data_IF_133756477398
#
_entry.id   IF_133756477398
#
_cell.length_a   1.000
_cell.length_b   1.000
_cell.length_c   1.000
_cell.angle_alpha   90.00
_cell.angle_beta   90.00
_cell.angle_gamma   90.00
#
_symmetry.space_group_name_H-M   'P 1'
#
loop_
_entity.id
_entity.type
_entity.pdbx_description
1 polymer ?
#
# COMPACT_ATOMS: atom_id res chain seq x y z
N UNK A 1 9.40 -5.76 3.86
CA UNK A 1 8.58 -5.61 4.77
C UNK A 1 7.51 -6.76 4.61
N UNK A 2 7.82 -7.47 3.18
CA UNK A 2 6.74 -8.88 2.84
C UNK A 2 5.21 -8.80 2.88
N UNK A 3 4.97 -7.84 2.19
CA UNK A 3 3.48 -7.60 2.24
C UNK A 3 3.56 -6.65 1.00
N UNK A 4 2.17 -7.25 0.05
CA UNK A 4 2.15 -7.47 -0.98
C UNK A 4 0.58 -7.21 -1.75
N UNK A 5 0.21 -6.46 -3.07
CA UNK A 5 -0.92 -6.66 -3.51
C UNK A 5 -1.21 -7.24 -3.97
N UNK A 6 -0.20 -8.49 -4.18
CA UNK A 6 -0.20 -9.48 -5.27
C UNK A 6 -0.95 -10.66 -4.54
N UNK A 7 -2.39 -11.26 -4.95
CA UNK A 7 -2.20 -12.64 -4.31
C UNK A 7 -1.66 -14.19 -4.48
N UNK A 8 -0.76 -13.42 -5.35
CA UNK A 8 0.22 -14.95 -6.43
C UNK A 8 1.33 -14.27 -6.70
N UNK A 9 2.02 -13.85 -5.26
CA UNK A 9 3.48 -13.58 -5.35
C UNK A 9 4.13 -14.99 -5.78
N UNK A 10 5.55 -14.18 -6.08
CA UNK A 10 6.72 -15.15 -6.44
C UNK A 10 7.83 -14.90 -5.66
N UNK A 11 8.19 -16.13 -5.04
CA UNK A 11 9.53 -16.02 -4.37
C UNK A 11 10.68 -16.15 -4.91
N UNK A 12 11.54 -15.90 -4.01
CA UNK A 12 12.88 -15.91 -5.32
C UNK A 12 13.80 -15.80 -3.96
N UNK A 13 15.28 -16.61 -4.12
CA UNK A 13 16.25 -17.17 -3.34
C UNK A 13 17.57 -17.10 -4.23
N UNK A 14 18.26 -18.11 -3.16
CA UNK A 14 19.51 -18.63 -3.45
C UNK A 14 19.61 -19.63 -2.69
N UNK A 15 20.37 -20.59 -3.10
CA UNK A 15 20.79 -21.56 -2.64
C UNK A 15 21.97 -22.44 -3.07
N UNK A 16 22.32 -23.85 -2.94
CA UNK A 16 23.58 -24.87 -3.48
C UNK A 16 22.62 -24.72 -5.31
N UNK A 17 23.87 -24.61 -6.22
CA UNK A 17 23.45 -25.10 -7.39
C UNK A 17 23.18 -26.53 -7.50
N UNK A 18 22.04 -26.62 -8.55
CA UNK A 18 20.99 -27.21 -8.76
C UNK A 18 20.37 -28.40 -7.27
N UNK A 19 19.97 -27.55 -6.50
CA UNK A 19 18.99 -27.75 -5.36
C UNK A 19 17.99 -28.08 -5.60
N UNK A 20 17.57 -28.79 -5.43
CA UNK A 20 15.57 -29.13 -5.22
C UNK A 20 15.14 -28.07 -4.26
N UNK A 21 13.91 -27.32 -5.00
CA UNK A 21 13.70 -25.97 -3.35
C UNK A 21 12.16 -26.48 -3.44
N UNK A 22 11.34 -26.48 -2.10
CA UNK A 22 9.87 -26.90 -2.12
C UNK A 22 9.70 -25.55 -1.32
N UNK A 23 8.74 -25.05 -2.01
CA UNK A 23 7.82 -23.97 -0.84
C UNK A 23 6.30 -24.82 -0.28
N UNK A 24 5.95 -24.33 1.14
CA UNK A 24 5.35 -24.83 1.42
C UNK A 24 4.41 -23.39 1.69
N UNK A 25 2.65 -23.11 1.26
CA UNK A 25 1.61 -22.26 1.63
C UNK A 25 0.62 -22.18 0.99
N UNK A 26 0.05 -21.67 2.18
CA UNK A 26 -1.85 -22.09 1.39
C UNK A 26 -1.62 -23.38 1.92
N UNK A 27 -1.35 -24.31 2.67
CA UNK A 27 -1.45 -25.60 2.20
C UNK A 27 -0.71 -26.74 1.42
N UNK A 28 -0.54 -25.88 0.26
CA UNK A 28 0.51 -26.37 -1.16
C UNK A 28 1.38 -26.19 -0.93
N UNK A 29 2.03 -27.37 -1.68
CA UNK A 29 3.57 -27.29 -1.99
C UNK A 29 3.82 -26.80 -3.47
N UNK A 30 4.88 -26.14 -3.80
CA UNK A 30 5.35 -25.83 -4.54
C UNK A 30 7.08 -26.07 -5.17
N UNK A 31 7.35 -26.57 -6.00
CA UNK A 31 9.01 -26.67 -6.47
C UNK A 31 9.57 -26.26 -7.65
N UNK A 32 11.25 -26.14 -7.67
CA UNK A 32 11.20 -25.80 -8.28
C UNK A 32 12.59 -26.27 -8.45
N UNK A 33 13.64 -25.91 -9.23
CA UNK A 33 15.61 -26.30 -9.57
C UNK A 33 16.21 -25.20 -9.29
N UNK A 34 16.93 -24.74 -8.41
CA UNK A 34 17.63 -23.92 -8.72
C UNK A 34 18.93 -23.92 -9.85
N UNK A 35 19.11 -23.25 -10.12
CA UNK A 35 20.11 -22.63 -11.33
C UNK A 35 21.45 -22.96 -11.14
N UNK A 36 22.21 -23.26 -12.29
CA UNK A 36 24.07 -23.66 -12.10
C UNK A 36 24.40 -21.81 -10.93
N UNK A 37 24.09 -20.97 -10.31
CA UNK A 37 24.46 -20.09 -9.58
C UNK A 37 23.90 -20.10 -8.54
N UNK A 38 22.91 -21.29 -8.48
CA UNK A 38 21.69 -21.35 -7.29
C UNK A 38 21.10 -20.74 -6.93
N UNK A 39 20.36 -19.58 -7.99
CA UNK A 39 19.14 -19.07 -7.83
C UNK A 39 17.72 -19.59 -8.17
N UNK A 40 17.15 -19.38 -7.58
CA UNK A 40 15.43 -20.08 -8.05
C UNK A 40 14.14 -18.80 -7.81
N UNK A 41 13.52 -19.26 -8.72
CA UNK A 41 12.02 -18.58 -8.08
C UNK A 41 11.19 -19.68 -7.96
N UNK A 42 9.81 -19.32 -7.29
CA UNK A 42 8.54 -20.07 -7.17
C UNK A 42 7.39 -19.05 -7.46
N UNK A 43 6.59 -19.18 -8.35
CA UNK A 43 5.29 -18.46 -8.70
C UNK A 43 4.39 -19.24 -7.87
N UNK A 44 3.59 -19.03 -7.00
CA UNK A 44 2.55 -19.12 -6.36
C UNK A 44 1.36 -19.14 -7.22
N UNK A 45 0.80 -20.47 -8.07
CA UNK A 45 -0.28 -20.27 -9.31
C UNK A 45 -2.00 -20.17 -8.37
N UNK A 46 -2.22 -20.69 -7.23
CA UNK A 46 -3.21 -19.98 -6.32
C UNK A 46 -3.26 -19.16 -5.61
N UNK A 47 -4.49 -18.46 -5.68
CA UNK A 47 -4.54 -17.16 -4.95
C UNK A 47 -4.38 -17.33 -3.65
N UNK A 48 -3.45 -17.15 -2.52
CA UNK A 48 -3.25 -16.85 -1.09
C UNK A 48 -4.83 -16.11 -0.32
N UNK A 49 -5.03 -15.97 0.29
CA UNK A 49 -6.31 -15.21 1.20
C UNK A 49 -5.76 -13.98 2.05
N UNK A 50 -6.27 -13.16 1.91
CA UNK A 50 -6.34 -11.76 2.36
C UNK A 50 -5.19 -12.09 4.13
N UNK A 51 -4.31 -11.07 4.48
CA UNK A 51 -3.78 -11.44 5.59
C UNK A 51 -2.75 -12.02 5.70
N UNK A 52 -1.88 -12.97 6.89
CA UNK A 52 -0.95 -13.36 7.01
C UNK A 52 -1.08 -14.93 6.53
N UNK A 53 0.00 -15.00 6.22
CA UNK A 53 0.53 -16.67 4.88
C UNK A 53 1.98 -16.92 5.56
N UNK A 54 2.28 -17.75 6.28
CA UNK A 54 3.06 -18.39 6.61
C UNK A 54 3.84 -19.17 5.29
N UNK A 55 4.52 -19.68 5.85
CA UNK A 55 5.16 -20.64 4.41
C UNK A 55 6.98 -21.12 5.24
N UNK A 56 6.83 -22.41 4.25
CA UNK A 56 8.16 -22.69 4.36
C UNK A 56 8.90 -23.09 3.33
N UNK A 57 10.22 -22.58 2.93
CA UNK A 57 11.40 -23.13 2.24
C UNK A 57 11.95 -24.16 2.76
N UNK A 58 12.31 -25.17 1.95
CA UNK A 58 13.44 -26.18 2.20
C UNK A 58 13.77 -26.58 0.60
N UNK A 59 15.27 -26.25 0.81
CA UNK A 59 16.41 -26.67 -0.15
C UNK A 59 17.14 -27.57 -0.09
N UNK A 60 17.13 -28.75 -1.18
CA UNK A 60 17.98 -29.90 -0.84
C UNK A 60 18.95 -30.34 -1.92
N UNK A 61 20.30 -29.92 -1.57
CA UNK A 61 21.42 -30.14 -2.37
C UNK A 61 21.46 -31.71 -2.93
N UNK A 62 22.12 -32.24 -3.91
CA UNK A 62 22.28 -32.72 -4.51
C UNK A 62 23.40 -33.91 -4.01
N UNK A 63 23.95 -34.12 -2.46
CA UNK A 63 24.53 -34.69 -1.56
C UNK A 63 23.71 -34.85 -0.55
N UNK A 64 22.25 -34.57 -0.40
CA UNK A 64 21.34 -35.06 0.25
C UNK A 64 21.23 -34.02 1.77
N UNK A 65 22.63 -32.72 2.00
CA UNK A 65 22.35 -31.59 2.63
C UNK A 65 21.07 -31.30 2.30
N UNK A 66 20.63 -30.91 3.58
CA UNK A 66 19.45 -29.78 3.72
C UNK A 66 19.20 -28.16 4.72
N UNK A 67 18.51 -27.84 4.46
CA UNK A 67 18.10 -26.36 5.04
C UNK A 67 16.65 -25.85 5.26
N UNK A 68 16.16 -25.37 5.75
CA UNK A 68 14.64 -25.37 6.02
C UNK A 68 14.95 -23.56 6.62
N UNK A 69 14.03 -22.68 5.49
CA UNK A 69 13.61 -21.31 6.09
C UNK A 69 12.48 -21.26 6.26
N UNK A 70 11.82 -20.87 7.54
CA UNK A 70 10.78 -19.95 7.76
C UNK A 70 10.54 -18.77 7.76
N UNK A 71 9.10 -18.53 7.59
CA UNK A 71 8.84 -16.70 6.79
C UNK A 71 7.14 -16.76 6.47
N UNK A 72 6.59 -15.46 6.83
CA UNK A 72 5.01 -14.95 6.01
C UNK A 72 5.50 -13.92 5.22
N UNK A 73 4.32 -13.80 4.82
CA UNK A 73 3.86 -12.94 3.63
C UNK A 73 2.91 -12.36 4.12
N UNK A 74 2.42 -11.39 3.97
CA UNK A 74 0.47 -10.54 4.27
C UNK A 74 0.74 -10.13 2.54
N UNK A 75 -0.77 -11.15 2.03
CA UNK A 75 -1.55 -10.06 1.39
C UNK A 75 -2.60 -8.99 1.37
N UNK A 76 -2.63 -8.05 0.82
CA UNK A 76 -3.54 -6.68 1.32
C UNK A 76 -3.70 -6.27 -0.27
N UNK A 77 -4.83 -6.88 -1.22
CA UNK A 77 -5.34 -6.58 -2.38
C UNK A 77 -6.27 -5.37 -2.29
N UNK A 78 -6.56 -4.68 -0.78
CA UNK A 78 -7.46 -4.14 -1.12
C UNK A 78 -6.96 -2.18 -0.46
N UNK A 79 -7.55 -1.53 -1.08
CA UNK A 79 -7.29 -0.29 -0.73
C UNK A 79 -8.17 0.53 0.29
N UNK A 80 -8.07 0.99 1.43
CA UNK A 80 -9.10 1.41 2.31
C UNK A 80 -9.82 3.11 1.81
N UNK A 81 -10.67 3.00 1.61
CA UNK A 81 -11.49 3.59 1.40
C UNK A 81 -10.96 5.21 2.32
N UNK A 82 -11.09 6.49 1.52
CA UNK A 82 -10.35 7.20 1.99
C UNK A 82 -11.62 8.56 2.46
N UNK A 83 -11.46 9.53 3.46
CA UNK A 83 -12.79 10.48 4.10
C UNK A 83 -11.73 11.95 3.61
N UNK A 84 -12.51 12.36 3.47
CA UNK A 84 -12.21 14.20 3.30
C UNK A 84 -12.95 15.45 3.69
N UNK A 85 -12.60 15.70 4.46
CA UNK A 85 -13.10 17.53 5.12
C UNK A 85 -12.20 18.36 5.17
N UNK A 86 -13.05 19.58 5.62
CA UNK A 86 -12.62 20.81 5.84
C UNK A 86 -12.28 20.83 7.28
N UNK A 87 -11.02 21.38 8.04
CA UNK A 87 -11.09 21.18 9.46
C UNK A 87 -11.91 22.39 10.13
N UNK A 88 -12.54 22.19 10.99
CA UNK A 88 -13.54 22.67 12.15
C UNK A 88 -13.40 23.98 11.80
N UNK A 89 -11.90 24.96 11.90
CA UNK A 89 -11.54 26.15 11.96
C UNK A 89 -11.60 26.65 10.34
N UNK A 90 -11.35 25.48 9.47
CA UNK A 90 -11.78 25.95 7.92
C UNK A 90 -12.49 26.02 7.58
N UNK A 91 -13.45 24.99 8.31
CA UNK A 91 -14.82 25.35 7.73
C UNK A 91 -15.81 25.85 8.21
N UNK A 92 -15.64 27.62 7.45
CA UNK A 92 -16.49 28.76 7.85
C UNK A 92 -18.24 28.52 7.37
N UNK A 93 -19.00 29.24 8.19
CA UNK A 93 -20.29 29.43 7.80
C UNK A 93 -21.26 27.92 7.87
N UNK A 94 -22.10 27.45 7.17
CA UNK A 94 -22.26 26.10 7.10
C UNK A 94 -21.37 25.10 6.98
N UNK A 95 -21.45 24.16 8.08
CA UNK A 95 -20.43 23.19 8.14
C UNK A 95 -20.69 21.71 7.29
N UNK A 96 -19.43 21.54 6.29
CA UNK A 96 -19.58 20.35 6.05
C UNK A 96 -19.92 20.55 4.05
N UNK A 97 -20.12 21.76 3.82
CA UNK A 97 -20.53 22.56 2.77
C UNK A 97 -19.56 22.39 1.97
N UNK A 98 -18.09 22.31 2.24
CA UNK A 98 -16.53 22.80 1.57
C UNK A 98 -16.65 24.29 0.86
N UNK A 99 -17.75 25.50 1.71
CA UNK A 99 -17.52 26.83 1.36
C UNK A 99 -17.04 27.29 2.19
N UNK A 100 -15.63 28.51 1.81
CA UNK A 100 -15.11 28.76 3.27
C UNK A 100 -14.22 30.04 2.87
N UNK A 101 -14.27 30.91 3.40
CA UNK A 101 -13.54 32.50 3.14
C UNK A 101 -12.41 32.00 3.93
N UNK A 102 -11.43 30.78 4.55
CA UNK A 102 -10.25 30.64 4.49
C UNK A 102 -9.49 30.38 3.04
N UNK A 103 -8.58 31.66 2.77
CA UNK A 103 -7.70 31.07 1.51
C UNK A 103 -6.80 30.46 1.59
N UNK A 104 -6.79 29.73 2.33
CA UNK A 104 -5.36 28.61 2.77
C UNK A 104 -6.04 27.39 4.15
N UNK A 105 -6.87 26.67 3.34
CA UNK A 105 -7.88 25.84 3.93
C UNK A 105 -6.72 24.72 4.41
N UNK A 106 -7.36 23.91 5.84
CA UNK A 106 -6.77 22.46 6.09
C UNK A 106 -8.09 21.42 5.06
N UNK A 107 -7.74 20.75 5.08
CA UNK A 107 -7.87 19.63 4.64
C UNK A 107 -7.70 18.54 5.38
N UNK A 108 -8.48 17.64 6.21
CA UNK A 108 -8.51 16.79 6.88
C UNK A 108 -9.45 15.37 6.70
N UNK A 109 -9.33 14.09 7.32
CA UNK A 109 -9.95 13.05 6.90
C UNK A 109 -9.10 12.15 7.44
N UNK A 110 -9.34 10.47 6.47
CA UNK A 110 -8.83 9.51 7.05
C UNK A 110 -8.12 8.73 5.66
N UNK A 111 -7.52 7.97 6.14
CA UNK A 111 -6.89 6.84 5.10
C UNK A 111 -6.57 5.53 5.96
N UNK A 112 -5.60 4.57 5.12
CA UNK A 112 -5.37 3.40 5.58
C UNK A 112 -3.65 3.99 6.41
N UNK A 113 -3.52 3.34 7.55
CA UNK A 113 -2.38 3.93 8.32
C UNK A 113 -1.18 4.07 7.92
N UNK A 114 -0.56 5.26 7.90
CA UNK A 114 0.41 5.22 7.25
C UNK A 114 0.75 5.51 6.07
N UNK A 115 -0.75 4.99 5.22
CA UNK A 115 -0.93 5.75 3.66
C UNK A 115 0.24 7.10 2.91
N UNK A 116 0.44 6.81 1.98
CA UNK A 116 0.92 7.99 1.21
C UNK A 116 -0.28 8.99 0.77
N UNK A 117 -0.35 10.22 0.92
CA UNK A 117 -1.25 10.99 0.58
C UNK A 117 -0.74 11.68 -0.55
N UNK A 118 -1.47 12.17 -1.40
CA UNK A 118 -1.14 12.66 -2.65
C UNK A 118 -2.55 13.66 -2.95
N UNK A 119 -2.21 14.85 -2.58
CA UNK A 119 -3.50 15.70 -2.92
C UNK A 119 -3.31 17.02 -4.34
N UNK A 120 -4.30 16.70 -5.24
CA UNK A 120 -3.77 17.80 -6.20
C UNK A 120 -4.94 18.30 -6.27
N UNK A 121 -4.22 20.57 -6.06
CA UNK A 121 -5.82 21.39 -6.69
C UNK A 121 -5.54 22.18 -7.18
N UNK A 122 -5.97 22.51 -8.39
CA UNK A 122 -5.68 23.62 -9.15
C UNK A 122 -4.33 22.94 -10.20
N UNK A 123 -2.60 23.68 -9.84
CA UNK A 123 -1.65 23.21 -10.83
C UNK A 123 -0.84 22.27 -9.46
N UNK A 124 -1.48 22.75 -8.48
CA UNK A 124 -0.40 22.54 -7.34
C UNK A 124 -0.65 20.89 -6.82
N UNK A 125 0.63 20.14 -6.40
CA UNK A 125 0.15 18.88 -6.04
C UNK A 125 1.41 18.44 -4.71
N UNK A 126 0.62 18.30 -3.39
CA UNK A 126 1.28 18.16 -2.12
C UNK A 126 1.61 16.18 -1.66
N UNK A 127 2.67 16.07 -1.23
CA UNK A 127 2.67 14.63 -0.84
C UNK A 127 2.99 14.80 0.65
N UNK A 128 2.07 13.80 1.11
CA UNK A 128 2.28 14.06 2.83
C UNK A 128 1.64 12.28 3.31
N UNK A 129 1.20 11.80 4.30
CA UNK A 129 1.16 10.67 4.94
C UNK A 129 0.24 10.51 6.12
N UNK A 130 -0.87 9.60 6.04
CA UNK A 130 -1.39 9.21 7.53
C UNK A 130 -0.50 9.23 8.81
N UNK A 131 -0.94 9.10 9.94
CA UNK A 131 -0.39 8.88 10.90
C UNK A 131 -0.81 7.16 10.95
N UNK A 132 -0.37 6.73 12.20
CA UNK A 132 -0.37 5.28 12.54
C UNK A 132 -2.06 4.70 13.07
N UNK A 133 -2.89 6.14 13.31
CA UNK A 133 -4.00 5.65 13.44
C UNK A 133 -5.72 5.62 11.94
N UNK A 134 -4.04 6.22 11.02
CA UNK A 134 -4.74 6.41 9.67
C UNK A 134 -5.55 7.62 9.48
N UNK A 135 -5.26 8.85 10.42
CA UNK A 135 -5.75 10.16 10.44
C UNK A 135 -4.90 11.28 9.44
N UNK A 136 -5.00 11.80 9.26
CA UNK A 136 -3.88 12.67 8.14
C UNK A 136 -4.74 14.39 7.82
N UNK A 137 -4.12 15.30 8.32
CA UNK A 137 -4.25 16.62 7.91
C UNK A 137 -3.24 17.52 7.42
N UNK A 138 -4.10 17.99 6.32
CA UNK A 138 -2.90 19.26 5.81
C UNK A 138 -3.44 20.59 5.16
N UNK A 139 -2.66 21.89 5.80
CA UNK A 139 -2.95 22.90 5.09
C UNK A 139 -2.60 23.22 3.63
N UNK A 140 -2.86 23.82 2.95
CA UNK A 140 -2.61 24.47 2.40
C UNK A 140 -1.49 25.32 2.12
N UNK A 141 -0.61 25.50 1.86
CA UNK A 141 1.00 26.66 1.93
C UNK A 141 0.81 28.13 1.52
N UNK A 142 -0.24 27.86 0.02
CA UNK A 142 -0.59 29.10 -1.10
C UNK A 142 -2.09 29.42 -0.46
N UNK A 143 -2.33 30.41 -0.80
CA UNK A 143 -3.50 30.82 -0.94
C UNK A 143 -4.11 30.56 -2.26
N UNK A 144 -5.48 30.14 -2.15
CA UNK A 144 -6.44 29.76 -2.89
C UNK A 144 -6.96 30.73 -3.50
N UNK A 145 -7.27 31.23 -4.90
CA UNK A 145 -8.16 32.45 -5.00
C UNK A 145 -9.71 32.58 -4.76
N UNK A 146 -10.32 33.25 -4.78
CA UNK A 146 -12.30 33.00 -4.89
C UNK A 146 -12.33 32.42 -5.95
N UNK A 147 -13.12 31.65 -5.79
CA UNK A 147 -13.90 30.49 -6.98
C UNK A 147 -13.80 29.21 -6.26
N UNK A 148 -14.10 28.38 -7.32
CA UNK A 148 -14.16 26.58 -7.12
C UNK A 148 -13.14 26.11 -7.32
N UNK A 149 -12.44 25.61 -6.74
CA UNK A 149 -11.04 24.67 -6.63
C UNK A 149 -11.42 23.37 -6.64
N UNK A 150 -11.16 22.89 -7.94
CA UNK A 150 -11.52 21.28 -7.97
C UNK A 150 -10.08 20.52 -7.01
N UNK A 151 -10.43 19.19 -6.23
CA UNK A 151 -9.32 18.58 -5.70
C UNK A 151 -9.24 16.83 -6.01
N UNK A 152 -8.19 16.46 -6.18
CA UNK A 152 -7.87 15.11 -6.14
C UNK A 152 -6.98 14.56 -5.46
N UNK A 153 -7.41 13.85 -4.09
CA UNK A 153 -6.95 13.38 -3.17
C UNK A 153 -6.44 11.59 -3.43
N UNK A 154 -5.25 11.04 -3.75
CA UNK A 154 -5.04 9.47 -3.84
C UNK A 154 -4.02 9.50 -2.83
N UNK A 155 -4.48 8.18 -2.14
CA UNK A 155 -3.63 7.39 -1.09
C UNK A 155 -3.22 6.25 -1.55
N UNK A 156 -1.98 5.66 -1.51
CA UNK A 156 -1.57 4.60 -1.66
C UNK A 156 -0.71 4.43 -0.12
N UNK A 157 -1.48 2.56 -0.29
CA UNK A 157 -0.85 1.94 0.95
C UNK A 157 0.45 1.46 0.84
N UNK A 158 0.79 0.54 2.03
CA UNK A 158 2.15 -0.05 1.87
C UNK A 158 2.05 -1.17 0.77
N UNK A 159 0.65 -2.21 0.62
CA UNK A 159 0.94 -2.91 -0.44
C UNK A 159 1.19 -2.77 -1.69
N UNK A 160 0.86 -0.61 -2.19
CA UNK A 160 0.93 -0.68 -3.03
C UNK A 160 -0.53 -0.31 -3.73
N UNK A 161 -1.91 -0.42 -2.71
CA UNK A 161 -3.13 -0.25 -3.72
C UNK A 161 -3.42 1.05 -3.30
N UNK A 162 -4.57 1.76 -4.09
CA UNK A 162 -5.07 3.21 -4.50
C UNK A 162 -6.19 2.98 -4.26
N UNK A 163 -6.33 3.96 -3.38
CA UNK A 163 -7.80 4.60 -3.12
C UNK A 163 -7.76 6.34 -3.75
N UNK A 164 -9.02 6.89 -4.57
CA UNK A 164 -8.72 8.07 -5.06
C UNK A 164 -10.05 8.41 -4.33
N UNK A 165 -10.02 9.72 -3.62
CA UNK A 165 -11.34 11.12 -3.74
C UNK A 165 -11.04 12.21 -4.39
N UNK A 166 -12.20 12.23 -5.11
CA UNK A 166 -12.29 13.54 -5.89
C UNK A 166 -13.51 14.57 -5.23
N UNK A 167 -13.13 16.20 -5.13
CA UNK A 167 -14.22 16.72 -4.68
C UNK A 167 -14.11 18.47 -5.17
N UNK A 168 -14.17 19.49 -4.51
CA UNK A 168 -13.96 20.59 -4.64
C UNK A 168 -14.59 21.38 -3.60
N UNK A 169 -13.81 22.84 -3.15
CA UNK A 169 -13.51 23.51 -2.07
C UNK A 169 -13.64 24.94 -2.76
N UNK A 170 -14.69 25.97 -2.48
CA UNK A 170 -14.87 27.02 -2.86
C UNK A 170 -14.83 28.22 -1.60
N UNK A 171 -14.08 29.24 -2.43
CA UNK A 171 -13.52 30.65 -1.34
C UNK A 171 -14.19 31.74 -1.91
#
# INVERSE_FOLDING_TARGET
DNITGCNKPVFTGTTAPEAEVTLTIGGKTYSTKADVNGRWNITVSDPLPEGSNPYTVQATASNGASGTLQGGVVIDTQAQEITVSLSSASDTGVKGDFITQVTTPTFNGTAEAGARLTLAIGSSVYTFAADASGRWSFTLPEQLQDGVHQYTLTATDIAGNISTGTGSVTI
#
